data_IF_315589938184
#
_entry.id   IF_315589938184
#
_cell.length_a   1.000
_cell.length_b   1.000
_cell.length_c   1.000
_cell.angle_alpha   90.00
_cell.angle_beta   90.00
_cell.angle_gamma   90.00
#
_symmetry.space_group_name_H-M   'P 1'
#
loop_
_entity.id
_entity.type
_entity.pdbx_description
1 polymer ?
#
# COMPACT_ATOMS: atom_id res chain seq x y z
N UNK A 1 25.58 -19.71 -1.94
CA UNK A 1 24.36 -18.86 -1.92
C UNK A 1 24.33 -17.93 -0.29
N UNK A 2 24.78 -17.03 -0.38
CA UNK A 2 25.01 -15.84 0.78
C UNK A 2 23.45 -15.98 1.49
N UNK A 3 23.89 -15.53 3.11
CA UNK A 3 22.81 -15.55 3.81
C UNK A 3 21.87 -14.02 3.77
N UNK A 4 22.46 -12.97 3.42
CA UNK A 4 22.14 -11.46 3.08
C UNK A 4 20.96 -11.89 1.44
N UNK A 5 21.40 -12.43 0.70
CA UNK A 5 20.43 -13.01 -0.58
C UNK A 5 19.46 -13.72 -0.16
N UNK A 6 19.03 -15.02 0.49
CA UNK A 6 18.49 -16.07 1.11
C UNK A 6 17.27 -14.79 2.08
N UNK A 7 17.62 -13.79 2.93
CA UNK A 7 17.04 -13.19 3.75
C UNK A 7 16.51 -12.29 2.71
N UNK A 8 16.80 -11.90 1.64
CA UNK A 8 16.19 -10.64 0.73
C UNK A 8 15.22 -11.23 -0.21
N UNK A 9 15.67 -12.82 -0.44
CA UNK A 9 13.98 -13.46 -1.27
C UNK A 9 13.33 -13.86 -0.43
N UNK A 10 13.67 -14.54 0.83
CA UNK A 10 12.50 -14.75 1.80
C UNK A 10 11.65 -13.52 2.07
N UNK A 11 11.87 -12.24 2.33
CA UNK A 11 11.22 -10.84 2.64
C UNK A 11 10.92 -10.44 1.67
N UNK A 12 11.09 -10.61 0.75
CA UNK A 12 9.94 -10.78 -0.93
C UNK A 12 9.16 -11.46 -1.16
N UNK A 13 9.13 -12.93 -0.82
CA UNK A 13 8.05 -13.97 -1.07
C UNK A 13 7.02 -13.32 0.43
N UNK A 14 7.53 -13.09 1.47
CA UNK A 14 6.90 -12.56 2.44
C UNK A 14 6.04 -11.49 2.08
N UNK A 15 6.53 -10.38 1.78
CA UNK A 15 5.46 -9.13 0.61
C UNK A 15 4.54 -9.53 -0.29
N UNK A 16 5.05 -10.49 -0.99
CA UNK A 16 4.27 -11.23 -2.12
C UNK A 16 2.79 -11.87 -1.29
N UNK A 17 2.96 -12.68 -0.24
CA UNK A 17 2.54 -13.20 0.53
C UNK A 17 1.16 -12.67 1.35
N UNK A 18 1.23 -11.15 1.51
CA UNK A 18 0.83 -10.22 2.15
C UNK A 18 -0.17 -9.20 1.03
N UNK A 19 0.86 -9.02 -0.17
CA UNK A 19 -0.51 -8.07 -1.35
C UNK A 19 -1.37 -9.38 -1.96
N UNK A 20 -0.82 -10.70 -2.23
CA UNK A 20 -2.25 -11.39 -2.55
C UNK A 20 -3.48 -11.54 -1.90
N UNK A 21 -3.27 -11.61 -0.16
CA UNK A 21 -3.72 -11.37 0.58
C UNK A 21 -4.92 -9.96 0.78
N UNK A 22 -4.14 -9.03 0.46
CA UNK A 22 -5.09 -7.81 0.66
C UNK A 22 -5.63 -7.98 -0.99
N UNK A 23 -4.90 -8.10 -1.99
CA UNK A 23 -6.03 -8.48 -3.16
C UNK A 23 -6.91 -8.80 -3.15
N UNK A 24 -6.96 -10.18 -2.80
CA UNK A 24 -8.04 -11.39 -2.12
C UNK A 24 -9.18 -10.49 -1.28
N UNK A 25 -8.97 -9.75 -0.16
CA UNK A 25 -9.87 -9.29 0.44
C UNK A 25 -10.43 -7.96 0.16
N UNK A 26 -9.54 -7.07 -0.84
CA UNK A 26 -10.40 -5.86 -1.56
C UNK A 26 -11.73 -6.47 -2.70
N UNK A 27 -11.01 -7.45 -3.58
CA UNK A 27 -11.80 -8.38 -4.13
C UNK A 27 -13.04 -9.12 -3.52
N UNK A 28 -13.06 -9.23 -2.19
CA UNK A 28 -14.03 -9.48 -1.27
C UNK A 28 -15.26 -8.48 -1.12
N UNK A 29 -14.37 -7.36 -0.77
CA UNK A 29 -15.35 -6.26 -0.26
C UNK A 29 -15.82 -5.99 -1.19
N UNK A 30 -15.60 -5.66 -2.60
CA UNK A 30 -16.03 -5.34 -3.85
C UNK A 30 -17.03 -6.24 -3.90
N UNK A 31 -17.14 -7.32 -4.12
CA UNK A 31 -17.93 -8.10 -4.57
C UNK A 31 -19.33 -8.25 -3.22
N UNK A 32 -18.65 -8.26 -2.21
CA UNK A 32 -20.06 -7.71 -0.97
C UNK A 32 -20.84 -6.64 -1.20
N UNK A 33 -19.67 -5.40 -1.79
CA UNK A 33 -20.77 -4.15 -2.02
C UNK A 33 -21.41 -3.84 -3.29
N UNK A 34 -22.04 -5.07 -4.00
CA UNK A 34 -22.72 -5.34 -4.67
C UNK A 34 -22.07 -4.74 -6.34
N UNK A 35 -20.34 -5.14 -6.44
CA UNK A 35 -19.16 -3.93 -7.12
C UNK A 35 -19.93 -2.71 -7.60
N UNK A 36 -20.03 -1.79 -6.27
CA UNK A 36 -19.75 -0.64 -6.96
C UNK A 36 -18.97 0.33 -7.28
N UNK A 37 -18.68 1.18 -8.70
CA UNK A 37 -17.32 1.20 -8.79
C UNK A 37 -17.19 2.42 -7.76
N UNK A 38 -16.20 3.55 -8.16
CA UNK A 38 -15.57 4.41 -6.94
C UNK A 38 -14.78 4.08 -5.70
N UNK A 39 -15.04 2.93 -5.50
CA UNK A 39 -14.49 2.71 -3.83
C UNK A 39 -13.32 1.56 -4.17
N UNK A 40 -12.59 1.50 -5.59
CA UNK A 40 -11.86 0.80 -5.19
C UNK A 40 -10.39 0.93 -4.61
N UNK A 41 -9.87 2.06 -4.39
CA UNK A 41 -8.89 2.49 -3.28
C UNK A 41 -9.59 2.05 -1.94
N UNK A 42 -10.48 2.47 -1.56
CA UNK A 42 -11.43 2.52 -0.36
C UNK A 42 -10.88 1.15 -0.01
N UNK A 43 -11.38 0.22 -1.07
CA UNK A 43 -11.92 -1.48 -0.54
C UNK A 43 -10.25 -1.65 -0.06
N UNK A 44 -9.23 -1.34 -1.23
CA UNK A 44 -7.86 -1.83 -1.70
C UNK A 44 -7.42 -1.15 0.05
N UNK A 45 -6.99 0.43 0.85
CA UNK A 45 -6.50 0.15 1.95
C UNK A 45 -7.36 -0.26 3.11
N UNK A 46 -9.10 -0.53 3.08
CA UNK A 46 -9.41 -1.24 3.75
C UNK A 46 -8.89 -2.61 3.96
N UNK A 47 -8.98 -3.16 2.79
CA UNK A 47 -8.20 -4.60 2.78
C UNK A 47 -7.22 -4.45 3.06
N UNK A 48 -6.30 -3.38 2.93
CA UNK A 48 -4.63 -3.53 3.53
C UNK A 48 -4.60 -3.51 5.12
N UNK A 49 -5.62 -2.31 5.57
CA UNK A 49 -5.13 -2.43 7.06
C UNK A 49 -5.81 -3.78 7.99
N UNK A 50 -6.61 -4.29 7.10
CA UNK A 50 -7.02 -5.55 7.72
C UNK A 50 -6.00 -6.96 7.92
N UNK A 51 -5.72 -7.11 6.63
CA UNK A 51 -4.35 -7.90 6.19
C UNK A 51 -3.37 -7.25 7.13
N UNK A 52 -2.85 -6.21 7.47
CA UNK A 52 -1.99 -6.16 8.33
C UNK A 52 -1.90 -5.70 9.97
N UNK A 53 -3.33 -5.14 10.37
CA UNK A 53 -3.52 -5.33 11.59
C UNK A 53 -3.65 -6.88 12.05
N UNK A 54 -3.98 -7.81 11.21
CA UNK A 54 -3.60 -9.10 11.95
C UNK A 54 -2.40 -10.04 11.69
N UNK A 55 -1.48 -9.27 11.33
CA UNK A 55 -0.15 -9.61 10.20
C UNK A 55 1.16 -9.17 11.03
N UNK A 56 1.77 -9.80 11.64
CA UNK A 56 3.04 -9.50 12.06
C UNK A 56 4.11 -9.22 11.32
N UNK A 57 3.44 -8.84 9.43
CA UNK A 57 4.50 -8.60 8.67
C UNK A 57 4.12 -7.25 8.27
N UNK A 58 3.38 -6.70 9.35
CA UNK A 58 3.13 -4.92 8.96
C UNK A 58 4.24 -4.42 8.85
N UNK A 59 5.34 -4.31 10.00
CA UNK A 59 6.42 -3.53 10.06
C UNK A 59 7.23 -4.02 8.57
N UNK A 60 7.42 -5.09 8.10
CA UNK A 60 8.25 -5.34 6.67
C UNK A 60 7.18 -4.72 5.68
N UNK A 61 6.10 -4.94 5.78
CA UNK A 61 5.40 -4.51 4.45
C UNK A 61 5.47 -2.81 4.47
N UNK A 62 5.82 -2.38 5.49
CA UNK A 62 5.92 -0.73 5.49
C UNK A 62 6.97 -0.30 5.03
N UNK A 63 7.87 -1.07 5.22
CA UNK A 63 9.67 -0.50 5.39
C UNK A 63 9.80 -0.91 3.19
N UNK A 64 8.63 -2.39 3.41
CA UNK A 64 9.58 -2.32 1.66
C UNK A 64 8.65 -1.59 1.02
N UNK A 65 7.47 -1.19 1.00
CA UNK A 65 6.22 -0.30 0.09
C UNK A 65 7.11 0.61 0.03
N UNK A 66 8.21 1.15 1.36
CA UNK A 66 8.79 3.17 1.36
C UNK A 66 10.09 2.62 0.66
N UNK A 67 10.77 1.28 0.58
CA UNK A 67 12.06 1.33 -0.54
C UNK A 67 11.81 1.32 -1.99
N UNK A 68 10.29 1.40 -2.61
CA UNK A 68 9.83 0.60 -4.26
C UNK A 68 9.25 2.43 -4.03
N UNK A 69 8.76 2.71 -3.61
CA UNK A 69 8.31 4.35 -3.77
C UNK A 69 9.84 5.01 -3.86
N UNK A 70 9.65 4.47 -5.54
CA UNK A 70 10.98 5.89 -6.55
C UNK A 70 10.50 7.23 -6.27
N UNK A 71 11.51 8.46 -5.14
CA UNK A 71 10.96 9.67 -4.74
C UNK A 71 11.23 10.80 -5.76
N UNK A 72 10.49 10.49 -6.56
CA UNK A 72 10.01 10.88 -7.59
C UNK A 72 8.68 12.00 -7.81
N UNK A 73 7.90 11.11 -7.12
CA UNK A 73 6.45 11.93 -7.32
C UNK A 73 6.21 12.71 -5.61
N UNK A 74 7.47 12.88 -5.22
CA UNK A 74 7.04 13.81 -3.92
C UNK A 74 7.21 15.19 -4.25
N UNK A 75 7.58 15.56 -6.20
CA UNK A 75 7.93 17.15 -6.62
C UNK A 75 6.55 17.77 -7.36
N UNK A 76 5.49 17.71 -6.91
CA UNK A 76 3.98 18.05 -7.61
C UNK A 76 3.22 18.39 -6.80
N UNK A 77 2.92 18.86 -5.31
CA UNK A 77 1.84 19.73 -4.96
C UNK A 77 2.28 20.68 -4.01
N UNK A 78 2.83 21.75 -4.52
CA UNK A 78 2.92 22.90 -3.93
C UNK A 78 2.74 24.07 -5.31
N UNK A 79 1.62 23.97 -5.97
CA UNK A 79 1.18 25.25 -6.83
C UNK A 79 -0.40 25.21 -6.42
N UNK A 80 -1.11 25.70 -6.02
CA UNK A 80 -2.49 26.56 -6.22
C UNK A 80 -3.24 26.68 -4.64
N UNK A 81 -2.36 27.42 -3.82
CA UNK A 81 -3.61 27.53 -2.73
C UNK A 81 -3.34 29.30 -2.66
N UNK A 82 -4.07 30.04 -3.13
CA UNK A 82 -3.83 31.61 -3.46
C UNK A 82 -3.56 32.35 -1.79
N UNK A 83 -2.91 32.74 -1.75
CA UNK A 83 -2.83 34.08 -0.39
C UNK A 83 -2.14 35.02 -1.11
N UNK A 84 -2.49 36.61 -1.73
CA UNK A 84 -3.26 36.93 -0.57
C UNK A 84 -3.70 38.20 -0.95
N UNK A 85 -5.07 39.06 -0.63
CA UNK A 85 -6.02 40.13 -0.11
C UNK A 85 -5.02 41.11 0.20
N UNK A 86 -5.18 42.54 -0.22
CA UNK A 86 -5.16 43.99 -0.08
C UNK A 86 -4.20 44.25 0.07
N UNK A 87 -3.58 45.39 -0.83
CA UNK A 87 -3.71 46.94 -0.02
C UNK A 87 -4.25 48.22 -1.44
#
# INVERSE_FOLDING_TARGET
MDIKTRRRKQQKLMVKMVERKVRSRAQQLYETRGQADGHALQDWVQAESEVLGNSILAPLYHRMKTEDQDPETAADSTADSACETTA
#
